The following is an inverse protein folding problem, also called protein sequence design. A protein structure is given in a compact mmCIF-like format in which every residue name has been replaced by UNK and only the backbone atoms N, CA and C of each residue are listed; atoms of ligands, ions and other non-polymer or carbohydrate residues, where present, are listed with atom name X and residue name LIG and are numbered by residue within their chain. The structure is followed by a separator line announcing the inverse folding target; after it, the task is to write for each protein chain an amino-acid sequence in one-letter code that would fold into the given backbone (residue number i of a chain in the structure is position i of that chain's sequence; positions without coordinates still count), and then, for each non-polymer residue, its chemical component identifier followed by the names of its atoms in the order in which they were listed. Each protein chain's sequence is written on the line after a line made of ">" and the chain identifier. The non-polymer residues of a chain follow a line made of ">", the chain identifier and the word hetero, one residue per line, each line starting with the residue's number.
data_IF_696403686217
#
_entry.id   IF_696403686217
#
_cell.length_a   1.000
_cell.length_b   1.000
_cell.length_c   1.000
_cell.angle_alpha   90.00
_cell.angle_beta   90.00
_cell.angle_gamma   90.00
#
_symmetry.space_group_name_H-M   'P 1'
#
loop_
_entity.id
_entity.type
_entity.pdbx_description
1 polymer ?
#
# COMPACT_ATOMS: atom_id res chain seq x y z
N UNK A 1 -3.32 -23.64 -5.99
CA UNK A 1 -4.46 -22.52 -6.32
C UNK A 1 -2.83 -21.93 -5.89
N UNK A 2 -2.82 -20.96 -6.86
CA UNK A 2 -1.63 -19.51 -7.36
C UNK A 2 -2.30 -18.35 -6.60
N UNK A 3 -2.27 -17.60 -5.69
CA UNK A 3 -2.20 -15.89 -5.40
C UNK A 3 -1.56 -15.49 -6.29
N UNK A 4 -2.21 -14.24 -7.45
CA UNK A 4 -1.65 -13.62 -8.39
C UNK A 4 -1.72 -12.23 -7.83
N UNK A 5 -2.52 -11.60 -7.15
CA UNK A 5 -3.33 -10.54 -6.84
C UNK A 5 -3.89 -10.67 -5.07
N UNK A 6 -3.02 -9.72 -4.68
CA UNK A 6 -3.70 -9.42 -3.52
C UNK A 6 -4.45 -7.62 -3.13
N UNK A 7 -5.58 -7.54 -2.52
CA UNK A 7 -6.14 -6.43 -2.57
C UNK A 7 -6.04 -6.57 -0.72
N UNK A 8 -5.74 -5.35 -0.29
CA UNK A 8 -5.87 -4.80 0.95
C UNK A 8 -6.46 -3.00 0.79
N UNK A 9 -7.43 -2.96 1.84
CA UNK A 9 -7.86 -1.39 2.81
C UNK A 9 -7.30 -1.47 3.99
N UNK A 10 -7.07 -0.61 4.00
CA UNK A 10 -6.16 0.50 5.68
C UNK A 10 -7.11 1.40 5.42
N UNK A 11 -7.99 1.92 6.74
CA UNK A 11 -8.33 3.18 6.60
C UNK A 11 -6.84 3.52 7.85
N UNK A 12 -6.82 4.84 7.24
CA UNK A 12 -5.87 5.88 8.02
C UNK A 12 -6.62 7.67 8.50
N UNK A 13 -6.06 7.62 9.79
CA UNK A 13 -6.69 9.19 10.33
C UNK A 13 -5.82 10.08 9.74
N UNK A 14 -4.31 9.68 9.56
CA UNK A 14 -3.18 10.88 9.25
C UNK A 14 -2.59 10.59 7.67
N UNK A 15 -3.25 10.99 6.81
CA UNK A 15 -2.67 10.53 5.55
C UNK A 15 -1.50 11.63 4.84
N UNK A 16 -1.32 12.67 5.51
CA UNK A 16 0.17 13.34 5.09
C UNK A 16 1.39 13.17 5.64
N UNK A 17 0.80 12.50 7.23
CA UNK A 17 2.08 11.38 7.55
C UNK A 17 2.25 9.81 7.25
N UNK A 18 1.25 9.68 6.33
CA UNK A 18 1.83 8.20 5.50
C UNK A 18 2.37 8.15 4.54
N UNK A 19 1.87 8.95 3.75
CA UNK A 19 2.45 9.45 2.33
C UNK A 19 4.34 9.92 2.81
N UNK A 20 4.63 10.50 3.76
CA UNK A 20 5.91 11.03 3.90
C UNK A 20 6.52 9.80 4.37
N UNK A 21 6.27 9.01 5.15
CA UNK A 21 6.69 7.87 5.33
C UNK A 21 7.21 6.85 4.76
N UNK A 22 6.05 6.76 3.20
CA UNK A 22 5.86 5.98 2.47
C UNK A 22 7.08 6.24 1.65
N UNK A 23 6.96 7.69 1.55
CA UNK A 23 8.35 8.27 0.65
C UNK A 23 10.00 8.10 1.10
N UNK A 24 9.94 8.29 2.34
CA UNK A 24 11.36 7.71 3.38
C UNK A 24 11.42 6.19 3.45
N UNK A 25 10.51 5.50 3.07
CA UNK A 25 10.76 4.20 2.98
C UNK A 25 11.09 3.47 1.41
N UNK A 26 10.92 4.75 0.61
CA UNK A 26 11.70 4.12 -0.68
C UNK A 26 10.56 4.08 -1.56
N UNK A 27 9.21 4.44 -1.13
CA UNK A 27 7.96 4.18 -2.48
C UNK A 27 8.39 5.31 -3.22
N UNK A 28 8.07 5.23 -4.72
CA UNK A 28 8.22 5.90 -6.06
C UNK A 28 6.45 6.56 -6.20
N UNK A 29 6.78 7.78 -5.71
CA UNK A 29 5.53 8.69 -5.75
C UNK A 29 5.03 9.24 -7.43
N UNK A 30 3.79 8.64 -8.04
CA UNK A 30 3.73 9.00 -9.36
C UNK A 30 2.94 10.19 -9.53
N UNK A 31 3.50 10.58 -10.59
CA UNK A 31 3.30 12.45 -10.65
C UNK A 31 2.24 12.74 -10.98
N UNK A 32 1.16 12.71 -10.64
CA UNK A 32 -0.53 12.79 -10.86
C UNK A 32 -1.43 12.32 -9.99
N UNK A 33 -1.27 11.25 -9.39
CA UNK A 33 -2.07 10.64 -8.07
C UNK A 33 -1.59 10.25 -6.96
N UNK A 34 -2.10 10.23 -5.45
CA UNK A 34 -1.63 9.51 -4.79
C UNK A 34 -1.50 8.32 -5.06
N UNK A 35 -0.37 7.63 -5.83
CA UNK A 35 -0.13 6.64 -5.91
C UNK A 35 1.03 6.01 -5.91
N UNK A 36 1.62 5.65 -4.78
CA UNK A 36 2.84 5.18 -4.74
C UNK A 36 3.15 3.42 -5.21
N UNK A 37 4.27 3.23 -5.81
CA UNK A 37 4.46 1.85 -5.87
C UNK A 37 6.02 1.69 -5.43
N UNK A 38 6.25 0.27 -4.94
CA UNK A 38 7.06 -0.39 -4.60
C UNK A 38 7.11 -1.48 -4.73
N UNK A 39 8.57 -2.35 -5.17
CA UNK A 39 8.50 -3.66 -5.91
C UNK A 39 9.21 -4.52 -4.86
N UNK A 40 8.96 -6.05 -4.17
CA UNK A 40 8.96 -6.75 -3.42
C UNK A 40 9.39 -7.91 -4.37
N UNK A 41 10.65 -7.94 -4.23
CA UNK A 41 11.10 -9.43 -5.14
C UNK A 41 10.21 -9.07 -6.70
N UNK A 42 9.67 -9.99 -6.65
CA UNK A 42 8.92 -10.21 -8.51
C UNK A 42 7.68 -10.16 -8.23
N UNK A 43 7.47 -8.93 -6.83
CA UNK A 43 5.77 -8.77 -7.19
C UNK A 43 5.33 -7.19 -6.67
N UNK A 44 5.08 -6.72 -8.11
CA UNK A 44 4.87 -5.18 -7.78
C UNK A 44 3.73 -4.61 -6.96
N UNK A 45 3.51 -3.85 -5.97
CA UNK A 45 2.51 -3.07 -5.18
C UNK A 45 2.41 -1.70 -5.51
N UNK A 46 1.26 -1.34 -5.42
CA UNK A 46 0.55 0.23 -5.50
C UNK A 46 0.15 0.60 -4.07
N UNK A 47 0.07 1.42 -3.46
CA UNK A 47 -0.57 2.52 -2.94
C UNK A 47 -1.58 3.40 -3.50
N UNK A 48 -2.92 3.76 -3.33
CA UNK A 48 -3.28 4.37 -3.79
C UNK A 48 -4.69 4.49 -2.85
N UNK A 49 -4.82 6.17 -2.71
CA UNK A 49 -5.83 6.91 -2.00
C UNK A 49 -6.98 6.63 -2.63
N UNK A 50 -7.90 6.45 -2.07
CA UNK A 50 -9.23 6.41 -1.88
C UNK A 50 -10.09 7.85 -1.59
N UNK A 51 -10.66 8.61 -1.95
CA UNK A 51 -11.48 8.99 -1.60
C UNK A 51 -12.88 8.80 -1.96
N UNK A 52 -13.63 8.16 -1.11
CA UNK A 52 -14.97 7.59 -1.84
C UNK A 52 -16.00 9.10 -2.12
N UNK A 53 -16.94 9.22 -2.74
CA UNK A 53 -17.53 10.88 -3.43
C UNK A 53 -18.55 10.81 -2.55
N UNK A 54 -18.98 9.66 -1.60
CA UNK A 54 -20.00 10.10 -0.51
C UNK A 54 -19.86 9.58 1.04
N UNK A 55 -18.81 9.97 1.06
CA UNK A 55 -17.99 8.86 2.51
C UNK A 55 -16.97 10.30 2.92
N UNK A 56 -16.98 10.67 3.93
CA UNK A 56 -15.54 11.52 4.89
C UNK A 56 -14.01 10.11 5.14
N UNK A 57 -14.90 9.11 4.66
CA UNK A 57 -13.88 7.60 5.38
C UNK A 57 -12.78 7.85 4.26
N UNK A 58 -11.70 8.24 4.35
CA UNK A 58 -10.27 7.94 3.93
C UNK A 58 -9.71 6.96 3.97
N UNK A 59 -9.25 5.83 2.60
CA UNK A 59 -8.41 4.60 2.57
C UNK A 59 -7.91 4.76 1.80
N UNK A 60 -6.97 3.73 2.24
CA UNK A 60 -5.81 3.46 1.62
C UNK A 60 -5.79 1.85 0.44
N UNK A 61 -6.06 1.77 -1.24
CA UNK A 61 -6.01 0.52 -1.53
C UNK A 61 -4.67 0.58 -2.06
N UNK A 62 -4.57 -0.91 -1.12
CA UNK A 62 -3.08 -1.69 -1.65
C UNK A 62 -3.28 -3.26 -2.68
N UNK A 63 -2.64 -2.93 -3.58
CA UNK A 63 -2.66 -3.73 -4.96
C UNK A 63 -1.19 -4.44 -4.74
N UNK A 64 -1.46 -5.41 -4.35
CA UNK A 64 0.30 -6.38 -4.31
C UNK A 64 -0.16 -7.31 -6.24
N UNK A 65 0.62 -7.30 -6.97
CA UNK A 65 0.12 -8.26 -7.99
C UNK A 65 1.75 -9.06 -8.50
N UNK A 66 1.54 -10.02 -9.34
CA UNK A 66 2.74 -11.35 -9.19
C UNK A 66 1.95 -12.36 -10.38
N UNK A 67 1.92 -12.52 -11.82
CA UNK A 67 1.77 -13.00 -12.35
C UNK A 67 2.65 -14.56 -12.51
N UNK A 68 3.65 -14.54 -11.47
CA UNK A 68 4.53 -15.89 -11.37
C UNK A 68 3.77 -16.45 -10.10
N UNK A 69 2.92 -15.55 -9.17
CA UNK A 69 3.08 -15.80 -7.79
C UNK A 69 3.13 -14.74 -6.70
N UNK A 70 2.58 -14.70 -5.43
CA UNK A 70 2.80 -14.36 -4.65
C UNK A 70 2.90 -15.07 -3.45
N UNK A 71 4.14 -15.49 -3.03
CA UNK A 71 4.59 -15.75 -1.71
C UNK A 71 3.60 -15.63 -0.74
N UNK A 72 3.70 -16.09 0.31
CA UNK A 72 3.18 -15.42 1.58
C UNK A 72 4.49 -15.07 2.25
N UNK A 73 5.34 -15.12 2.16
CA UNK A 73 6.45 -14.05 2.76
C UNK A 73 5.89 -12.69 1.80
N UNK A 74 6.30 -12.89 0.92
CA UNK A 74 6.12 -11.56 0.07
C UNK A 74 4.57 -10.98 0.91
N UNK A 75 3.69 -11.81 0.84
CA UNK A 75 2.66 -10.52 1.69
C UNK A 75 2.73 -10.42 3.31
N UNK A 76 3.35 -11.46 3.89
CA UNK A 76 3.70 -10.88 5.26
C UNK A 76 5.22 -9.39 5.38
N UNK A 77 5.78 -9.51 4.01
CA UNK A 77 7.17 -8.26 3.89
C UNK A 77 6.49 -7.51 3.76
N UNK A 78 5.42 -7.36 2.74
CA UNK A 78 4.45 -6.19 2.42
C UNK A 78 3.14 -5.51 3.54
N UNK A 79 3.04 -6.30 4.14
CA UNK A 79 1.94 -5.75 5.40
C UNK A 79 3.33 -5.42 6.60
N UNK A 80 4.55 -6.00 6.79
CA UNK A 80 5.30 -5.66 7.77
C UNK A 80 5.50 -3.97 7.80
N UNK A 81 5.66 -3.93 6.65
CA UNK A 81 6.36 -2.62 5.64
C UNK A 81 5.16 -1.51 5.79
N UNK A 82 3.74 -1.82 5.07
CA UNK A 82 3.08 -0.74 5.51
C UNK A 82 2.36 -0.43 7.24
N UNK A 83 2.89 -1.65 8.09
CA UNK A 83 2.42 -1.26 9.34
C UNK A 83 3.31 -0.44 10.00
N UNK A 84 4.72 -0.44 9.74
CA UNK A 84 5.83 0.65 9.88
C UNK A 84 5.74 2.28 9.31
N UNK A 85 5.20 1.68 8.48
CA UNK A 85 4.62 3.31 7.88
C UNK A 85 3.32 4.22 8.90
N UNK A 86 2.93 3.43 9.37
CA UNK A 86 1.75 3.93 10.19
C UNK A 86 2.61 4.49 11.50
N UNK A 87 2.29 5.34 11.69
CA UNK A 87 3.09 6.20 12.95
C UNK A 87 1.96 7.27 14.13
N UNK A 88 0.12 6.49 13.33
CA UNK A 88 -0.62 6.71 14.82
C UNK A 88 -0.48 6.56 15.86
N UNK A 89 -1.22 7.29 16.91
CA UNK A 89 -0.78 6.08 17.94
C UNK A 89 -2.16 5.35 17.91
N UNK A 90 -2.12 4.04 18.61
CA UNK A 90 -2.84 3.29 19.32
C UNK A 90 -4.05 4.02 19.99
#
# INVERSE_FOLDING_TARGET
>A
MKVTRVQLHIEEEDFDLYEEELMRMGWSKMDSQAVFRKTFGETEVEVKEHIPTFSADLYFTVSARNEKGITMESIHAILDELSRADKTKD
#
